data_IF_943431012746
#
_entry.id   IF_943431012746
#
_cell.length_a   1.000
_cell.length_b   1.000
_cell.length_c   1.000
_cell.angle_alpha   90.00
_cell.angle_beta   90.00
_cell.angle_gamma   90.00
#
_symmetry.space_group_name_H-M   'P 1'
#
loop_
_entity.id
_entity.type
_entity.pdbx_description
1 polymer ?
#
# COMPACT_ATOMS: atom_id res chain seq x y z
N UNK A 1 33.69 26.22 -6.35
CA UNK A 1 32.68 24.96 -5.21
C UNK A 1 31.29 26.08 -4.83
N UNK A 2 30.99 26.44 -6.03
CA UNK A 2 29.48 26.32 -6.51
C UNK A 2 28.29 26.11 -6.08
N UNK A 3 27.49 26.26 -5.04
CA UNK A 3 26.07 25.59 -4.38
C UNK A 3 25.13 26.07 -5.39
N UNK A 4 25.12 24.92 -6.14
CA UNK A 4 23.67 24.96 -7.43
C UNK A 4 22.75 24.00 -6.54
N UNK A 5 22.28 24.39 -5.34
CA UNK A 5 20.93 23.94 -4.64
C UNK A 5 19.71 24.61 -5.13
N UNK A 6 18.72 23.89 -6.03
CA UNK A 6 17.95 24.78 -6.85
C UNK A 6 17.01 25.28 -5.65
N UNK A 7 16.87 26.68 -5.36
CA UNK A 7 15.77 27.30 -4.46
C UNK A 7 14.35 26.80 -4.87
N UNK A 8 13.78 26.67 -3.93
CA UNK A 8 12.23 26.31 -3.92
C UNK A 8 11.21 27.51 -4.89
N UNK A 9 10.55 26.82 -5.25
CA UNK A 9 9.84 28.34 -6.04
C UNK A 9 8.79 28.62 -5.04
N UNK A 10 7.95 29.72 -5.38
CA UNK A 10 6.99 30.09 -4.37
C UNK A 10 5.41 28.76 -4.60
N UNK A 11 5.70 27.87 -5.67
CA UNK A 11 4.80 26.95 -6.00
C UNK A 11 5.50 25.46 -5.52
N UNK A 12 6.50 25.20 -4.75
CA UNK A 12 7.01 24.12 -4.01
C UNK A 12 6.75 24.81 -2.62
N UNK A 13 6.73 25.79 -2.21
CA UNK A 13 6.19 26.34 -0.74
C UNK A 13 4.87 25.84 -0.69
N UNK A 14 4.00 26.23 -1.89
CA UNK A 14 2.54 26.08 -1.64
C UNK A 14 2.08 24.67 -1.43
N UNK A 15 2.40 23.78 -1.98
CA UNK A 15 2.13 22.23 -2.05
C UNK A 15 2.72 21.99 -1.25
N UNK A 16 4.38 22.29 -0.28
CA UNK A 16 4.60 21.46 0.73
C UNK A 16 3.80 21.69 1.95
N UNK A 17 2.99 23.00 1.76
CA UNK A 17 1.84 23.33 2.87
C UNK A 17 0.47 22.36 2.63
N UNK A 18 -0.12 22.41 1.60
CA UNK A 18 -0.68 21.51 0.82
C UNK A 18 -0.85 19.72 1.77
N UNK A 19 0.30 19.35 1.12
CA UNK A 19 1.08 18.42 2.09
C UNK A 19 1.01 18.19 3.33
N UNK A 20 1.32 19.10 4.04
CA UNK A 20 1.24 19.42 5.44
C UNK A 20 0.08 19.16 5.84
N UNK A 21 -0.87 19.77 6.03
CA UNK A 21 -2.19 19.94 5.67
C UNK A 21 -3.20 18.34 5.71
N UNK A 22 -2.84 17.83 4.58
CA UNK A 22 -3.13 16.51 4.67
C UNK A 22 -2.60 15.64 5.30
N UNK A 23 -1.18 15.31 5.32
CA UNK A 23 -0.58 14.34 6.51
C UNK A 23 -1.38 14.88 7.60
N UNK A 24 -1.29 16.03 8.57
CA UNK A 24 -2.43 16.11 10.03
C UNK A 24 -3.76 15.35 9.52
N UNK A 25 -4.43 15.80 8.41
CA UNK A 25 -5.74 15.14 8.28
C UNK A 25 -5.90 13.95 8.18
N UNK A 26 -5.11 13.17 7.53
CA UNK A 26 -4.73 11.78 7.61
C UNK A 26 -4.70 10.85 9.11
N UNK A 27 -3.97 11.44 9.80
CA UNK A 27 -3.12 10.88 11.16
C UNK A 27 -4.30 11.01 11.73
N UNK A 28 -4.96 11.99 11.83
CA UNK A 28 -6.27 12.27 12.81
C UNK A 28 -7.36 11.25 12.03
N UNK A 29 -7.36 11.15 11.11
CA UNK A 29 -8.62 9.93 10.75
C UNK A 29 -8.21 8.74 11.43
N UNK A 30 -6.72 8.35 10.89
CA UNK A 30 -6.11 7.02 12.02
C UNK A 30 -6.27 6.96 12.92
N UNK A 31 -6.12 8.00 13.77
CA UNK A 31 -6.14 7.77 15.05
C UNK A 31 -7.27 7.98 16.33
N UNK A 32 -8.58 7.98 15.21
CA UNK A 32 -9.68 7.32 15.81
C UNK A 32 -9.73 5.71 15.65
N UNK A 33 -8.76 5.09 14.80
CA UNK A 33 -8.86 3.56 14.95
C UNK A 33 -7.54 2.67 15.54
N UNK A 34 -6.38 3.84 15.40
CA UNK A 34 -5.60 2.95 15.83
C UNK A 34 -4.98 4.29 16.65
N UNK A 35 -4.94 3.48 18.21
CA UNK A 35 -4.21 3.71 19.15
C UNK A 35 -3.01 3.21 19.75
N UNK A 36 -1.87 4.52 19.90
CA UNK A 36 -0.97 4.02 20.43
C UNK A 36 0.32 3.61 19.69
N UNK A 37 0.22 3.75 18.20
CA UNK A 37 1.04 3.24 17.12
C UNK A 37 1.64 4.84 16.54
N UNK A 38 1.51 5.71 17.12
CA UNK A 38 2.16 7.20 16.41
C UNK A 38 3.23 6.95 15.65
N UNK A 39 4.08 6.78 15.98
CA UNK A 39 5.69 6.23 15.15
C UNK A 39 5.61 5.70 14.39
N UNK A 40 4.58 4.45 14.22
CA UNK A 40 4.46 3.28 13.06
C UNK A 40 3.73 4.24 12.27
N UNK A 41 2.17 5.05 12.32
CA UNK A 41 2.07 5.70 11.57
C UNK A 41 2.90 6.87 10.77
N UNK A 42 3.41 7.77 11.11
CA UNK A 42 3.99 8.24 10.92
C UNK A 42 5.58 7.91 9.85
N UNK A 43 5.83 6.88 9.89
CA UNK A 43 7.06 5.63 8.97
C UNK A 43 5.80 5.71 8.19
N UNK A 44 4.80 4.78 8.39
CA UNK A 44 4.01 4.33 7.07
C UNK A 44 3.78 5.69 5.72
N UNK A 45 3.42 6.79 6.84
CA UNK A 45 3.27 8.01 5.96
C UNK A 45 4.35 8.47 5.22
N UNK A 46 5.33 8.69 5.76
CA UNK A 46 6.77 8.63 5.00
C UNK A 46 7.40 7.61 4.02
N UNK A 47 6.98 6.27 4.13
CA UNK A 47 7.42 5.88 3.30
C UNK A 47 6.42 5.26 1.84
N UNK A 48 4.91 6.03 1.98
CA UNK A 48 3.89 6.27 1.40
C UNK A 48 4.30 7.72 -0.07
N UNK A 49 4.43 8.89 0.98
CA UNK A 49 4.73 9.51 0.27
C UNK A 49 6.38 9.96 -0.67
N UNK A 50 7.21 8.60 0.01
CA UNK A 50 8.05 8.66 -0.85
C UNK A 50 8.30 7.86 -1.71
N UNK A 51 6.77 6.73 -1.96
CA UNK A 51 6.59 6.02 -3.25
C UNK A 51 7.00 4.78 -2.70
N UNK A 52 7.21 4.44 -1.29
CA UNK A 52 8.75 3.44 -0.76
C UNK A 52 7.72 2.19 -0.16
N UNK A 53 7.78 0.91 0.28
CA UNK A 53 7.55 0.20 1.02
C UNK A 53 7.77 -0.21 2.18
N UNK A 54 6.91 -1.16 3.10
CA UNK A 54 7.21 -0.95 4.47
C UNK A 54 6.77 -2.54 4.73
N UNK A 55 8.26 -2.79 5.77
CA UNK A 55 8.30 -4.25 5.87
C UNK A 55 7.72 -4.12 7.65
N UNK A 56 6.51 -4.79 8.00
CA UNK A 56 6.02 -4.48 9.23
C UNK A 56 6.30 -5.64 10.04
N UNK A 57 7.18 -5.20 11.16
CA UNK A 57 7.56 -6.68 11.78
C UNK A 57 6.98 -6.17 12.94
N UNK A 58 6.65 -7.28 14.04
CA UNK A 58 5.86 -7.44 15.03
C UNK A 58 4.96 -8.89 15.67
N UNK A 59 4.74 -8.67 16.73
CA UNK A 59 3.78 -9.96 17.34
C UNK A 59 2.93 -10.04 16.45
N UNK A 60 1.45 -11.19 16.68
CA UNK A 60 0.46 -11.12 15.77
C UNK A 60 -0.50 -10.38 16.71
N UNK A 61 -1.96 -9.45 16.12
CA UNK A 61 -2.87 -8.71 17.46
C UNK A 61 -2.30 -6.93 17.14
N UNK A 62 -0.95 -6.83 16.86
CA UNK A 62 -0.92 -4.89 17.01
C UNK A 62 -1.78 -4.39 15.50
N UNK A 63 -2.72 -4.66 14.89
CA UNK A 63 -3.67 -3.57 14.46
C UNK A 63 -2.98 -3.58 12.95
N UNK A 64 -1.99 -4.49 12.80
CA UNK A 64 -1.16 -4.14 11.52
C UNK A 64 -1.54 -4.14 10.48
N UNK A 65 -2.81 -4.98 9.88
CA UNK A 65 -3.88 -4.85 9.13
C UNK A 65 -4.86 -3.80 9.31
N UNK A 66 -5.56 -3.63 10.33
CA UNK A 66 -6.29 -2.83 10.73
C UNK A 66 -5.54 -1.19 10.08
N UNK A 67 -4.58 -0.55 11.02
CA UNK A 67 -3.80 0.11 10.31
C UNK A 67 -3.70 0.53 8.68
N UNK A 68 -3.38 -0.61 8.26
CA UNK A 68 -3.07 -0.69 6.69
C UNK A 68 -4.36 -0.35 5.58
N UNK A 69 -5.63 -1.28 6.03
CA UNK A 69 -6.72 -1.13 5.66
C UNK A 69 -7.24 0.16 6.16
N UNK A 70 -7.38 0.68 7.11
CA UNK A 70 -7.80 1.94 7.66
C UNK A 70 -7.03 2.99 6.94
N UNK A 71 -5.75 3.34 6.38
CA UNK A 71 -5.23 4.09 5.93
C UNK A 71 -5.69 3.97 4.34
N UNK A 72 -5.73 2.92 3.80
CA UNK A 72 -6.47 2.90 2.12
C UNK A 72 -7.72 3.12 1.88
N UNK A 73 -8.94 3.10 3.23
CA UNK A 73 -10.11 4.02 3.36
C UNK A 73 -10.10 5.14 3.52
N UNK A 74 -9.44 5.99 4.39
CA UNK A 74 -8.84 7.02 4.57
C UNK A 74 -8.12 7.90 2.97
N UNK A 75 -7.82 6.80 2.56
CA UNK A 75 -7.53 7.85 1.12
C UNK A 75 -8.19 6.92 -0.17
N UNK A 76 -9.40 6.91 -0.05
CA UNK A 76 -10.30 6.15 -1.09
C UNK A 76 -9.30 5.46 -1.83
N UNK A 77 -8.84 4.89 -1.45
CA UNK A 77 -7.70 3.93 -2.33
C UNK A 77 -8.02 2.54 -2.32
N UNK A 78 -7.57 1.45 -3.45
CA UNK A 78 -7.71 -0.07 -3.80
C UNK A 78 -7.10 -0.53 -2.48
N UNK A 79 -7.96 -1.37 -1.89
CA UNK A 79 -6.86 -2.13 -0.77
C UNK A 79 -7.16 -3.76 -1.37
N UNK A 80 -5.71 -4.52 -1.10
CA UNK A 80 -6.02 -6.10 -1.13
C UNK A 80 -5.11 -6.66 -0.03
N UNK A 81 -5.19 -7.65 0.84
CA UNK A 81 -4.74 -8.61 1.56
C UNK A 81 -4.04 -9.54 1.42
N UNK A 82 -3.18 -10.27 1.09
CA UNK A 82 -2.35 -11.43 -0.08
C UNK A 82 -2.16 -12.30 1.27
N UNK A 83 -2.21 -13.49 1.67
CA UNK A 83 -2.15 -14.43 2.93
C UNK A 83 -1.07 -14.95 2.01
N UNK A 84 0.54 -14.74 2.60
CA UNK A 84 1.46 -15.59 2.07
C UNK A 84 1.26 -17.32 2.87
N UNK A 85 1.37 -18.25 2.23
CA UNK A 85 1.33 -19.48 2.39
C UNK A 85 2.33 -20.35 1.64
N UNK A 86 2.99 -21.81 1.61
CA UNK A 86 3.76 -22.32 1.42
C UNK A 86 3.11 -22.98 -0.30
N UNK A 87 2.10 -23.16 -0.28
CA UNK A 87 1.48 -23.77 -1.97
C UNK A 87 1.49 -22.06 -2.38
N UNK A 88 1.24 -21.18 -2.28
CA UNK A 88 0.95 -19.70 -2.82
C UNK A 88 2.06 -19.73 -4.10
N UNK A 89 1.14 -19.89 -5.31
CA UNK A 89 2.11 -19.77 -6.82
C UNK A 89 1.79 -18.57 -6.94
N UNK A 90 3.50 -17.87 -7.94
CA UNK A 90 2.99 -16.32 -8.47
C UNK A 90 2.12 -16.06 -9.27
N UNK A 91 1.34 -16.97 -10.00
CA UNK A 91 -0.03 -16.57 -10.87
C UNK A 91 -1.06 -16.26 -9.52
N UNK A 92 -1.25 -16.72 -8.57
CA UNK A 92 -1.86 -16.23 -7.59
C UNK A 92 -2.15 -14.79 -7.14
N UNK A 93 -0.75 -14.70 -7.13
CA UNK A 93 -0.92 -13.03 -6.81
C UNK A 93 -0.89 -11.74 -8.39
N UNK A 94 -0.33 -12.28 -9.21
CA UNK A 94 0.15 -11.14 -10.60
C UNK A 94 -1.20 -11.93 -11.07
N UNK A 95 -2.01 -13.11 -11.04
CA UNK A 95 -2.78 -12.78 -12.03
C UNK A 95 -2.76 -14.21 -12.95
N UNK A 96 -3.55 -14.88 -13.95
CA UNK A 96 -3.75 -15.54 -15.04
C UNK A 96 -4.25 -15.53 -16.14
N UNK A 97 -3.99 -16.06 -17.27
CA UNK A 97 -4.49 -16.32 -18.71
C UNK A 97 -5.63 -17.26 -18.31
N UNK A 98 -7.17 -16.92 -18.28
CA UNK A 98 -7.98 -17.86 -18.31
C UNK A 98 -8.89 -18.05 -19.93
N UNK A 99 -9.52 -18.87 -20.45
CA UNK A 99 -10.05 -19.42 -21.31
C UNK A 99 -11.35 -18.84 -21.10
N UNK A 100 -12.02 -17.85 -21.91
CA UNK A 100 -13.69 -17.89 -22.21
C UNK A 100 -14.31 -19.15 -22.40
N UNK A 101 -15.32 -18.84 -21.78
CA UNK A 101 -16.35 -19.84 -21.21
C UNK A 101 -17.85 -19.89 -22.21
N UNK A 102 -17.60 -19.14 -23.55
CA UNK A 102 -18.55 -19.42 -24.61
C UNK A 102 -17.90 -20.20 -25.79
N UNK A 103 -18.52 -21.59 -26.19
CA UNK A 103 -18.00 -22.60 -27.27
C UNK A 103 -17.81 -21.72 -28.79
N UNK A 104 -18.01 -20.91 -28.78
CA UNK A 104 -17.43 -20.04 -30.27
C UNK A 104 -16.40 -18.76 -30.04
N UNK A 105 -16.30 -18.68 -28.44
CA UNK A 105 -15.16 -17.59 -28.53
C UNK A 105 -13.94 -18.15 -27.42
N UNK A 106 -13.12 -19.06 -28.01
CA UNK A 106 -11.65 -19.64 -27.13
C UNK A 106 -10.58 -18.22 -27.35
N UNK A 107 -10.99 -17.04 -27.14
CA UNK A 107 -9.93 -16.14 -26.32
C UNK A 107 -9.67 -16.96 -24.89
N UNK A 108 -8.42 -15.79 -24.77
CA UNK A 108 -7.66 -16.30 -23.15
C UNK A 108 -7.77 -14.87 -23.17
N UNK A 109 -8.19 -14.39 -21.78
CA UNK A 109 -8.67 -13.54 -21.20
C UNK A 109 -7.40 -13.51 -19.63
N UNK A 110 -7.07 -12.13 -19.61
CA UNK A 110 -6.43 -11.79 -18.72
C UNK A 110 -7.34 -11.44 -17.52
N UNK A 111 -6.95 -12.74 -15.77
CA UNK A 111 -7.71 -12.10 -14.87
C UNK A 111 -6.48 -11.59 -13.70
N UNK A 112 -6.41 -10.00 -13.57
CA UNK A 112 -5.85 -9.31 -12.30
C UNK A 112 -5.73 -10.43 -11.60
N UNK A 113 -4.48 -9.97 -11.01
CA UNK A 113 -4.06 -10.65 -9.59
C UNK A 113 -4.65 -10.03 -8.08
N UNK A 114 -4.62 -10.09 -6.92
CA UNK A 114 -4.49 -9.30 -6.12
C UNK A 114 -3.60 -8.43 -5.72
N UNK A 115 -1.88 -8.67 -6.67
CA UNK A 115 -1.61 -7.40 -6.36
C UNK A 115 -1.91 -6.23 -7.22
N UNK A 116 -3.21 -5.95 -8.06
CA UNK A 116 -3.47 -5.07 -8.42
C UNK A 116 -4.25 -3.86 -7.52
N UNK A 117 -3.89 -3.22 -6.98
CA UNK A 117 -4.35 -2.77 -5.86
C UNK A 117 -3.43 -1.43 -5.29
N UNK A 118 -4.12 -0.02 -4.92
CA UNK A 118 -2.95 0.67 -4.27
C UNK A 118 -2.29 0.56 -3.32
N UNK A 119 -3.26 0.13 -2.17
CA UNK A 119 -2.07 -0.62 -1.02
C UNK A 119 -2.48 -2.24 -1.57
N UNK A 120 -1.01 -3.45 -1.18
CA UNK A 120 -1.35 -4.35 -0.71
C UNK A 120 -0.32 -4.91 0.70
N UNK A 121 -1.41 -5.60 1.74
CA UNK A 121 -0.61 -5.92 2.69
C UNK A 121 -0.53 -7.49 2.48
N UNK A 122 0.91 -7.83 2.12
CA UNK A 122 1.85 -8.83 2.05
C UNK A 122 1.76 -9.69 3.38
N UNK A 123 0.67 -10.57 3.78
CA UNK A 123 0.76 -11.15 5.49
C UNK A 123 1.49 -12.09 5.19
N UNK A 124 2.10 -12.77 6.67
CA UNK A 124 3.17 -13.66 6.69
C UNK A 124 3.70 -14.20 5.57
N UNK A 125 4.79 -13.28 5.10
CA UNK A 125 5.59 -13.21 3.83
C UNK A 125 6.50 -14.84 3.94
N UNK A 126 7.10 -14.56 5.04
CA UNK A 126 8.05 -15.28 5.46
C UNK A 126 7.80 -17.07 5.78
N UNK A 127 6.27 -16.75 5.07
CA UNK A 127 6.12 -18.51 4.98
C UNK A 127 5.74 -19.18 3.41
N UNK A 128 6.38 -18.91 2.46
CA UNK A 128 6.49 -19.19 0.88
C UNK A 128 8.04 -19.42 0.97
N UNK A 129 7.97 -20.83 -0.61
CA UNK A 129 9.32 -21.32 -0.40
C UNK A 129 10.30 -20.07 -0.98
N UNK A 130 11.59 -19.49 -1.04
CA UNK A 130 12.44 -18.73 -2.27
C UNK A 130 12.41 -18.71 -3.81
#
# INVERSE_FOLDING_TARGET
>A
MSQDQPALSGDDYRVLGEIGEMHKAIRAELAKRIIGQEDVIEQVLTAFFSGGHVLLLGVPGLAKTLLISTLAEVLGMKFNRIQFTPDLMPSDITGSDVLGGDDNDRSFQFMSGPIFANFVLADEINRTPP
#
